data_IF_283210486722
#
_entry.id   IF_283210486722
#
_cell.length_a   1.000
_cell.length_b   1.000
_cell.length_c   1.000
_cell.angle_alpha   90.00
_cell.angle_beta   90.00
_cell.angle_gamma   90.00
#
_symmetry.space_group_name_H-M   'P 1'
#
loop_
_entity.id
_entity.type
_entity.pdbx_description
1 polymer ?
#
# COMPACT_ATOMS: atom_id res chain seq x y z
N UNK A 1 -53.48 15.36 5.59
CA UNK A 1 -52.33 14.97 5.21
C UNK A 1 -51.08 15.17 4.64
N UNK A 2 -49.87 15.59 5.38
CA UNK A 2 -48.69 16.16 5.15
C UNK A 2 -47.71 15.84 4.16
N UNK A 3 -47.58 16.45 3.06
CA UNK A 3 -46.67 15.12 2.03
C UNK A 3 -44.69 15.18 2.30
N UNK A 4 -44.73 13.73 2.42
CA UNK A 4 -43.36 13.46 2.83
C UNK A 4 -41.79 14.12 2.40
N UNK A 5 -40.63 14.26 2.83
CA UNK A 5 -39.64 14.76 2.26
C UNK A 5 -39.19 13.66 0.94
N UNK A 6 -38.69 14.54 -0.27
CA UNK A 6 -37.95 13.23 -0.96
C UNK A 6 -36.76 12.74 -0.18
N UNK A 7 -36.14 11.57 -0.27
CA UNK A 7 -35.08 11.37 -0.13
C UNK A 7 -33.97 11.74 -1.11
N UNK A 8 -32.65 12.23 -0.99
CA UNK A 8 -32.15 13.08 -1.71
C UNK A 8 -31.11 11.56 -2.00
N UNK A 9 -30.48 11.32 -3.51
CA UNK A 9 -29.69 10.41 -4.17
C UNK A 9 -28.33 10.26 -3.10
N UNK A 10 -28.00 9.45 -2.14
CA UNK A 10 -26.66 9.30 -1.35
C UNK A 10 -25.38 9.41 -2.95
N UNK A 11 -25.00 10.35 -3.08
CA UNK A 11 -23.50 10.80 -4.13
C UNK A 11 -22.80 9.17 -3.57
N UNK A 12 -22.63 8.49 -4.65
CA UNK A 12 -21.22 7.55 -4.26
C UNK A 12 -20.14 7.97 -3.84
N UNK A 13 -19.96 7.34 -2.43
CA UNK A 13 -18.47 7.96 -1.79
C UNK A 13 -17.65 7.72 -2.58
N UNK A 14 -16.82 8.74 -3.00
CA UNK A 14 -15.78 7.89 -3.91
C UNK A 14 -14.95 6.98 -2.87
N UNK A 15 -14.77 5.87 -3.57
CA UNK A 15 -13.84 4.77 -3.04
C UNK A 15 -12.50 5.53 -2.20
N UNK A 16 -12.34 5.24 -1.13
CA UNK A 16 -10.95 6.01 -0.32
C UNK A 16 -10.02 5.33 -1.06
N UNK A 17 -9.17 5.84 -1.15
CA UNK A 17 -7.43 5.54 -1.75
C UNK A 17 -7.16 4.53 -1.09
N UNK A 18 -7.73 3.39 -1.64
CA UNK A 18 -7.03 1.74 -0.72
C UNK A 18 -5.64 1.89 -0.34
N UNK A 19 -5.34 1.80 0.72
CA UNK A 19 -3.84 1.33 1.16
C UNK A 19 -3.16 0.21 0.21
N UNK A 20 -1.99 0.64 -0.26
CA UNK A 20 -1.53 -0.74 -1.33
C UNK A 20 -1.55 -1.70 -0.26
N UNK A 21 -2.00 -3.02 -0.81
CA UNK A 21 -2.15 -4.15 -0.30
C UNK A 21 -0.62 -4.77 -0.46
N UNK A 22 0.06 -5.14 0.88
CA UNK A 22 1.03 -6.27 0.74
C UNK A 22 0.74 -7.43 0.58
N UNK A 23 1.63 -7.97 -0.67
CA UNK A 23 1.20 -9.26 -0.99
C UNK A 23 2.93 -10.02 -0.64
N UNK A 24 2.95 -11.40 0.17
CA UNK A 24 3.92 -11.70 0.43
C UNK A 24 4.46 -13.16 -0.51
N UNK A 25 3.12 -14.22 -1.25
CA UNK A 25 3.00 -14.76 -2.08
C UNK A 25 2.88 -14.15 -3.26
N UNK A 26 3.22 -14.74 -4.61
CA UNK A 26 3.08 -14.31 -5.81
C UNK A 26 1.18 -15.50 -5.87
N UNK A 27 1.26 -16.73 -5.77
CA UNK A 27 0.23 -17.43 -6.16
C UNK A 27 -1.07 -16.51 -5.85
N UNK A 28 -1.28 -15.39 -4.72
CA UNK A 28 -2.52 -14.30 -4.43
C UNK A 28 -2.37 -13.44 -5.39
N UNK A 29 -1.72 -13.31 -6.58
CA UNK A 29 -2.03 -12.31 -7.68
C UNK A 29 -2.01 -13.52 -9.05
N UNK A 30 -1.75 -14.39 -8.72
CA UNK A 30 -2.39 -15.91 -10.05
C UNK A 30 -3.91 -15.66 -10.47
N UNK A 31 -4.21 -15.88 -11.65
CA UNK A 31 -5.80 -15.62 -11.84
C UNK A 31 -6.79 -14.55 -11.76
N UNK A 32 -5.45 -12.91 -11.28
CA UNK A 32 -5.98 -11.72 -11.42
C UNK A 32 -5.25 -11.50 -12.21
N UNK A 33 -6.00 -10.37 -13.32
CA UNK A 33 -5.64 -9.93 -14.00
C UNK A 33 -4.76 -8.97 -12.96
N UNK A 34 -3.51 -8.41 -13.07
CA UNK A 34 -2.45 -7.47 -12.72
C UNK A 34 -1.82 -6.76 -13.79
N UNK A 35 -1.63 -5.69 -13.43
CA UNK A 35 -0.64 -4.70 -14.37
C UNK A 35 0.60 -4.85 -13.50
N UNK A 36 1.87 -5.23 -14.13
CA UNK A 36 2.93 -4.54 -13.36
C UNK A 36 3.38 -3.02 -13.74
N UNK A 37 3.64 -2.64 -12.59
CA UNK A 37 3.90 -1.11 -12.50
C UNK A 37 5.38 -0.64 -12.28
N UNK A 38 6.00 -1.86 -12.14
CA UNK A 38 7.66 -1.64 -12.40
C UNK A 38 7.93 -2.24 -10.51
N UNK A 39 9.00 -2.25 -10.14
CA UNK A 39 9.67 -2.57 -9.00
C UNK A 39 9.82 -1.64 -8.17
N UNK A 40 9.83 -1.78 -6.49
CA UNK A 40 9.61 -1.01 -5.46
C UNK A 40 10.04 -1.20 -4.58
N UNK A 41 11.48 -0.42 -4.15
CA UNK A 41 12.14 -0.89 -2.76
C UNK A 41 11.84 0.59 -1.97
N UNK A 42 11.98 -0.48 -0.70
CA UNK A 42 12.34 0.08 0.84
C UNK A 42 12.97 0.05 1.37
N UNK A 43 13.83 0.87 1.88
CA UNK A 43 14.73 0.67 3.21
C UNK A 43 14.74 1.36 4.67
N UNK A 44 15.49 0.67 5.46
CA UNK A 44 15.41 1.60 6.86
C UNK A 44 16.98 1.43 7.25
N UNK A 45 17.92 1.94 6.70
CA UNK A 45 18.98 2.30 7.12
C UNK A 45 19.81 3.21 8.65
N UNK A 46 20.42 2.36 9.01
CA UNK A 46 20.68 3.51 10.58
C UNK A 46 21.70 4.00 10.34
N UNK A 47 22.07 5.04 9.84
CA UNK A 47 23.39 5.71 9.25
C UNK A 47 24.28 6.22 10.86
N UNK A 48 24.18 6.14 12.00
CA UNK A 48 24.63 6.56 12.94
C UNK A 48 23.74 6.11 14.13
N UNK A 49 24.79 5.80 15.37
CA UNK A 49 23.59 4.90 16.28
C UNK A 49 22.63 6.13 16.96
N UNK A 50 22.53 7.50 16.72
CA UNK A 50 21.63 8.86 16.90
C UNK A 50 20.34 8.29 15.86
N UNK A 51 20.28 7.58 15.03
CA UNK A 51 19.64 7.06 13.97
C UNK A 51 18.69 5.98 14.80
N UNK A 52 17.14 6.48 14.42
CA UNK A 52 16.94 4.78 14.95
C UNK A 52 17.07 3.46 14.37
N UNK A 53 16.95 2.28 14.93
CA UNK A 53 17.44 0.64 14.11
C UNK A 53 16.63 0.38 13.34
N UNK A 54 18.03 0.10 12.36
CA UNK A 54 16.74 -0.41 11.04
C UNK A 54 15.87 -1.56 11.55
N UNK A 55 14.23 -0.96 10.81
CA UNK A 55 13.31 -1.26 11.09
C UNK A 55 12.62 -2.17 10.24
N UNK A 56 12.53 -3.12 9.66
CA UNK A 56 11.76 -3.98 8.95
C UNK A 56 10.14 -3.28 8.40
N UNK A 57 8.96 -3.12 9.59
CA UNK A 57 8.40 -2.27 9.74
C UNK A 57 8.11 -0.88 8.88
N UNK A 58 8.86 0.10 9.19
CA UNK A 58 9.75 0.96 8.96
C UNK A 58 10.24 1.04 7.03
N UNK A 59 10.78 -0.04 6.67
CA UNK A 59 11.45 -0.15 5.64
C UNK A 59 9.74 -0.49 4.72
N UNK A 60 9.43 -1.06 4.78
CA UNK A 60 7.55 -1.75 4.51
C UNK A 60 6.91 -0.90 4.46
N UNK A 61 6.73 -0.13 5.08
CA UNK A 61 5.89 1.61 5.01
C UNK A 61 6.62 1.99 3.64
N UNK A 62 7.86 2.09 3.72
CA UNK A 62 8.70 3.44 2.39
C UNK A 62 8.20 2.43 1.21
N UNK A 63 8.59 1.15 1.16
CA UNK A 63 8.00 0.56 -0.09
C UNK A 63 6.78 0.56 -0.32
N UNK A 64 5.62 0.70 0.54
CA UNK A 64 4.12 1.06 0.50
C UNK A 64 4.22 2.58 -0.07
N UNK A 65 4.30 3.24 0.45
CA UNK A 65 4.47 4.58 0.21
C UNK A 65 5.40 4.57 -1.56
N UNK A 66 6.03 4.25 -1.77
CA UNK A 66 6.75 4.19 -3.02
C UNK A 66 6.07 3.53 -4.13
N UNK A 67 5.30 2.95 -3.61
CA UNK A 67 4.42 1.96 -4.59
C UNK A 67 3.33 2.87 -4.71
N UNK A 68 2.25 3.48 -3.83
CA UNK A 68 1.40 4.68 -3.54
C UNK A 68 1.83 5.30 -4.70
N UNK A 69 2.84 5.77 -4.77
CA UNK A 69 3.44 7.08 -5.83
C UNK A 69 3.56 6.51 -7.11
N UNK A 70 3.46 5.16 -7.47
CA UNK A 70 3.23 4.63 -8.72
C UNK A 70 1.73 4.58 -8.92
N UNK A 71 0.82 5.13 -8.26
CA UNK A 71 -0.38 4.45 -8.16
C UNK A 71 -0.45 3.17 -8.42
N UNK A 72 0.47 1.98 -7.68
CA UNK A 72 0.06 0.83 -7.44
C UNK A 72 -1.36 0.72 -6.52
N UNK A 73 -1.33 -0.81 -6.69
CA UNK A 73 -2.66 -0.93 -5.75
C UNK A 73 -2.43 -2.10 -4.69
N UNK A 74 -1.18 -2.57 -5.30
CA UNK A 74 -0.37 -4.17 -4.70
C UNK A 74 0.79 -3.84 -4.66
N UNK A 75 1.83 -4.41 -3.94
CA UNK A 75 3.50 -4.71 -3.95
C UNK A 75 3.38 -6.01 -3.64
N UNK A 76 3.69 -7.15 -4.72
CA UNK A 76 4.94 -8.28 -3.91
C UNK A 76 6.32 -8.16 -3.60
N UNK A 77 6.03 -8.35 -1.97
CA UNK A 77 7.09 -8.68 -1.37
C UNK A 77 8.04 -9.87 -1.61
N UNK A 78 9.04 -9.30 -2.13
CA UNK A 78 10.24 -10.54 -2.28
C UNK A 78 10.99 -10.93 -1.24
N UNK A 79 11.85 -10.02 -0.97
CA UNK A 79 12.74 -10.11 0.56
C UNK A 79 12.47 -9.03 1.51
N UNK A 80 12.79 -9.04 2.87
CA UNK A 80 12.76 -8.34 3.58
C UNK A 80 13.88 -8.46 4.22
N UNK A 81 15.37 -8.11 4.68
CA UNK A 81 16.42 -8.39 5.36
C UNK A 81 16.73 -7.29 6.06
N UNK A 82 17.33 -7.37 7.53
CA UNK A 82 17.91 -6.56 8.50
C UNK A 82 19.57 -6.93 8.05
N UNK A 83 19.73 -5.84 6.94
CA UNK A 83 21.43 -5.70 6.64
C UNK A 83 22.06 -5.13 7.86
N UNK A 84 23.25 -5.98 8.93
CA UNK A 84 23.85 -5.17 10.24
C UNK A 84 25.18 -5.19 9.55
#
# INVERSE_FOLDING_TARGET
TAPQPKAEPAKPKAPRATPVRIYTNAEELVGKPFRDLGEVSGDSCQASNQDSPPSIPTARKRMQINASKMKANAVLLHSCEVTS
#
